data_IF_733197081251
#
_entry.id   IF_733197081251
#
_cell.length_a   1.000
_cell.length_b   1.000
_cell.length_c   1.000
_cell.angle_alpha   90.00
_cell.angle_beta   90.00
_cell.angle_gamma   90.00
#
_symmetry.space_group_name_H-M   'P 1'
#
loop_
_entity.id
_entity.type
_entity.pdbx_description
1 polymer ?
#
# COMPACT_ATOMS: atom_id res chain seq x y z
N UNK A 1 -16.57 2.77 -86.93
CA UNK A 1 -17.77 2.50 -85.72
C UNK A 1 -16.80 1.67 -84.76
N UNK A 2 -17.04 2.49 -83.53
CA UNK A 2 -16.84 1.84 -82.40
C UNK A 2 -15.44 1.82 -81.51
N UNK A 3 -14.84 1.84 -80.56
CA UNK A 3 -15.47 3.10 -79.40
C UNK A 3 -13.91 2.77 -78.26
N UNK A 4 -13.43 3.79 -78.17
CA UNK A 4 -11.87 3.70 -76.92
C UNK A 4 -12.59 3.36 -75.91
N UNK A 5 -11.69 2.92 -74.89
CA UNK A 5 -12.15 2.98 -73.36
C UNK A 5 -12.37 1.85 -72.51
N UNK A 6 -11.20 1.42 -71.76
CA UNK A 6 -11.84 0.58 -70.57
C UNK A 6 -10.87 -0.69 -70.69
N UNK A 7 -9.88 -1.14 -69.95
CA UNK A 7 -9.51 -0.49 -68.09
C UNK A 7 -8.30 -1.18 -67.76
N UNK A 8 -6.84 -0.75 -67.98
CA UNK A 8 -5.55 -1.12 -67.97
C UNK A 8 -5.53 -0.63 -66.31
N UNK A 9 -5.79 -1.59 -65.10
CA UNK A 9 -5.94 -1.18 -63.79
C UNK A 9 -6.37 -2.51 -63.43
N UNK A 10 -5.77 -3.68 -63.18
CA UNK A 10 -6.04 -4.48 -62.22
C UNK A 10 -4.11 -4.69 -61.42
N UNK A 11 -3.77 -3.68 -60.86
CA UNK A 11 -2.48 -3.73 -60.28
C UNK A 11 -2.72 -3.11 -58.85
N UNK A 12 -2.31 -4.10 -57.80
CA UNK A 12 -2.42 -3.83 -56.57
C UNK A 12 -3.47 -3.45 -55.69
N UNK A 13 -4.44 -4.28 -55.26
CA UNK A 13 -5.23 -4.24 -53.42
C UNK A 13 -5.35 -5.16 -53.37
N UNK A 14 -4.01 -6.03 -52.81
CA UNK A 14 -4.03 -7.32 -51.89
C UNK A 14 -3.43 -6.88 -51.25
N UNK A 15 -3.31 -6.02 -50.35
CA UNK A 15 -2.57 -5.35 -49.08
C UNK A 15 -3.52 -4.56 -48.33
N UNK A 16 -3.58 -4.83 -47.06
CA UNK A 16 -4.40 -4.41 -45.88
C UNK A 16 -5.60 -4.95 -45.41
N UNK A 17 -5.43 -5.90 -44.73
CA UNK A 17 -6.61 -6.55 -43.61
C UNK A 17 -5.78 -7.54 -42.65
N UNK A 18 -4.68 -6.99 -42.25
CA UNK A 18 -4.53 -7.39 -40.95
C UNK A 18 -4.54 -6.16 -39.94
N UNK A 19 -6.26 -6.42 -38.94
CA UNK A 19 -6.60 -5.69 -38.36
C UNK A 19 -6.00 -6.62 -36.81
N UNK A 20 -4.73 -6.09 -36.51
CA UNK A 20 -4.23 -6.58 -35.40
C UNK A 20 -4.56 -5.11 -34.08
N UNK A 21 -5.87 -5.91 -33.60
CA UNK A 21 -6.51 -4.90 -33.08
C UNK A 21 -5.82 -5.36 -31.27
N UNK A 22 -4.61 -4.65 -31.58
CA UNK A 22 -4.02 -4.85 -30.10
C UNK A 22 -5.00 -3.85 -29.22
N UNK A 23 -5.96 -4.56 -28.63
CA UNK A 23 -6.07 -3.88 -28.20
C UNK A 23 -5.31 -3.58 -26.55
N UNK A 24 -4.68 -2.33 -26.68
CA UNK A 24 -4.20 -1.66 -25.58
C UNK A 24 -5.43 -1.81 -24.42
N UNK A 25 -5.37 -2.87 -23.56
CA UNK A 25 -6.22 -3.01 -22.40
C UNK A 25 -5.53 -1.70 -21.39
N UNK A 26 -5.96 -0.13 -21.68
CA UNK A 26 -5.80 0.78 -21.26
C UNK A 26 -6.08 0.36 -19.87
N UNK A 27 -4.66 -0.23 -18.97
CA UNK A 27 -4.88 -0.23 -17.79
C UNK A 27 -4.86 0.85 -17.26
N UNK A 28 -6.57 0.87 -16.27
CA UNK A 28 -6.73 1.75 -15.55
C UNK A 28 -5.83 1.96 -14.71
N UNK A 29 -5.20 3.28 -14.30
CA UNK A 29 -4.07 4.04 -13.71
C UNK A 29 -4.74 3.88 -11.97
N UNK A 30 -4.69 2.80 -11.66
CA UNK A 30 -5.28 2.54 -10.18
C UNK A 30 -4.85 3.70 -9.23
N UNK A 31 -3.24 3.99 -9.69
CA UNK A 31 -2.66 4.90 -8.96
C UNK A 31 -3.53 5.62 -8.31
N UNK A 32 -4.35 6.36 -8.65
CA UNK A 32 -5.42 7.38 -7.98
C UNK A 32 -6.22 7.11 -7.05
N UNK A 33 -6.30 5.55 -6.40
CA UNK A 33 -6.75 4.86 -5.43
C UNK A 33 -5.79 5.26 -4.34
N UNK A 34 -4.96 4.84 -4.67
CA UNK A 34 -3.88 4.58 -3.52
C UNK A 34 -3.07 6.25 -2.70
N UNK A 35 -3.45 7.03 -3.90
CA UNK A 35 -2.92 8.23 -3.44
C UNK A 35 -4.04 9.23 -2.82
N UNK A 36 -3.20 10.04 -1.35
CA UNK A 36 -3.84 10.66 -0.06
C UNK A 36 -3.08 10.34 0.86
N UNK A 37 -3.89 11.02 1.89
CA UNK A 37 -3.33 11.06 3.67
C UNK A 37 -4.08 9.94 4.26
N UNK A 38 -3.08 9.10 5.29
CA UNK A 38 -3.91 8.28 6.21
C UNK A 38 -2.98 8.00 7.39
N UNK A 39 -4.12 8.09 8.31
CA UNK A 39 -3.45 8.32 9.87
C UNK A 39 -3.34 6.05 10.18
N UNK A 40 -2.25 6.35 11.11
CA UNK A 40 -2.32 4.98 11.68
C UNK A 40 -3.23 4.86 12.46
N UNK A 41 -4.45 3.80 12.73
CA UNK A 41 -5.18 3.47 13.28
C UNK A 41 -5.91 2.58 13.82
N UNK A 42 -4.77 1.27 13.88
CA UNK A 42 -3.91 -0.38 14.26
C UNK A 42 -2.89 -0.27 14.28
N UNK A 43 -2.16 -1.11 15.40
CA UNK A 43 -1.36 -1.31 15.79
C UNK A 43 -1.13 -2.99 16.59
N UNK A 44 -1.61 -4.13 15.86
CA UNK A 44 -1.88 -4.77 16.75
C UNK A 44 -0.74 -6.09 16.70
N UNK A 45 -0.56 -6.49 18.54
CA UNK A 45 0.42 -7.21 18.33
C UNK A 45 -0.30 -8.61 18.78
N UNK A 46 0.60 -9.81 18.82
CA UNK A 46 0.18 -10.79 18.79
C UNK A 46 -0.56 -11.76 19.93
N UNK A 47 -0.33 -10.84 20.93
CA UNK A 47 -0.73 -11.12 22.92
C UNK A 47 -1.28 -9.52 23.24
N UNK A 48 -2.82 -10.07 23.76
CA UNK A 48 -3.23 -8.60 24.34
C UNK A 48 -2.43 -8.18 25.10
N UNK A 49 -2.42 -6.12 25.04
CA UNK A 49 -1.37 -6.42 27.03
C UNK A 49 -2.15 -5.35 27.17
N UNK A 50 -2.09 -4.99 28.79
CA UNK A 50 -2.75 -4.05 29.19
C UNK A 50 -2.28 -3.49 29.90
N UNK A 51 -1.38 -1.87 28.81
CA UNK A 51 -0.32 -1.38 29.25
C UNK A 51 -0.67 -0.27 30.13
N UNK A 52 -1.77 0.00 29.89
CA UNK A 52 -2.29 1.58 30.69
C UNK A 52 -2.75 1.43 31.74
N UNK A 53 -2.38 0.21 32.49
CA UNK A 53 -3.43 -0.40 33.45
C UNK A 53 -4.62 0.24 33.75
N UNK A 54 -5.75 -0.02 32.84
CA UNK A 54 -7.23 0.19 32.99
C UNK A 54 -7.82 -0.65 33.18
N UNK A 55 -7.22 -2.28 33.05
CA UNK A 55 -7.60 -3.48 34.15
C UNK A 55 -8.51 -3.83 32.41
N UNK A 56 -8.44 -3.29 30.99
CA UNK A 56 -8.67 -3.80 29.72
C UNK A 56 -7.35 -4.32 29.26
N UNK A 57 -7.19 -5.37 29.17
CA UNK A 57 -6.29 -6.29 27.45
C UNK A 57 -6.95 -5.92 25.69
N UNK A 58 -6.09 -4.88 25.35
CA UNK A 58 -5.77 -5.17 23.87
C UNK A 58 -4.87 -5.54 23.12
N UNK A 59 -5.44 -5.72 21.81
CA UNK A 59 -4.23 -6.63 21.14
C UNK A 59 -4.25 -4.89 19.54
N UNK A 60 -5.14 -4.39 19.91
CA UNK A 60 -4.58 -2.95 19.43
C UNK A 60 -3.84 -2.37 20.22
N UNK A 61 -2.38 -1.74 20.14
CA UNK A 61 -1.56 -0.84 21.02
C UNK A 61 -2.14 0.69 20.98
N UNK A 62 -3.05 1.31 19.90
CA UNK A 62 -3.69 2.58 20.28
C UNK A 62 -4.60 2.48 21.20
N UNK A 63 -4.97 1.50 21.58
CA UNK A 63 -5.87 1.78 22.72
C UNK A 63 -5.49 1.35 24.11
N UNK A 64 -3.75 0.99 24.02
CA UNK A 64 -3.18 0.97 24.88
C UNK A 64 -2.32 2.25 25.40
N UNK A 65 -1.81 2.56 24.32
CA UNK A 65 -0.51 3.76 24.43
C UNK A 65 -1.19 5.01 23.25
N UNK A 66 -1.58 5.90 23.95
CA UNK A 66 -1.93 7.24 23.42
C UNK A 66 -0.89 7.92 22.55
N UNK A 67 0.43 7.54 22.78
CA UNK A 67 1.12 8.38 22.46
C UNK A 67 1.73 7.64 20.89
N UNK A 68 1.54 6.40 20.14
CA UNK A 68 1.22 6.02 19.24
C UNK A 68 0.11 6.38 18.05
N UNK A 69 1.43 7.19 16.93
CA UNK A 69 0.71 7.75 15.80
C UNK A 69 1.50 7.73 14.77
N UNK A 70 0.84 7.58 13.40
CA UNK A 70 1.39 7.73 12.04
C UNK A 70 0.61 8.69 11.27
N UNK A 71 1.72 9.18 9.87
CA UNK A 71 0.76 9.93 9.03
C UNK A 71 1.48 9.30 8.03
N UNK A 72 0.79 8.64 6.86
CA UNK A 72 1.26 8.11 5.82
C UNK A 72 0.40 9.45 4.70
N UNK A 73 1.40 9.76 4.04
CA UNK A 73 1.17 10.25 2.41
C UNK A 73 1.32 9.89 1.75
N UNK A 74 0.71 9.54 0.50
CA UNK A 74 1.17 8.94 -0.80
C UNK A 74 0.66 10.16 -2.01
N UNK A 75 2.07 10.38 -2.44
CA UNK A 75 1.58 11.62 -3.48
C UNK A 75 1.50 11.61 -4.95
N UNK A 76 1.04 12.26 -5.74
CA UNK A 76 0.91 12.13 -7.15
C UNK A 76 2.19 12.15 -7.95
N UNK A 77 3.44 12.74 -7.22
CA UNK A 77 4.58 12.29 -8.12
C UNK A 77 5.54 11.25 -7.92
N UNK A 78 4.89 10.62 -7.43
CA UNK A 78 5.40 9.04 -7.36
C UNK A 78 6.24 9.33 -6.22
N UNK A 79 6.21 9.46 -4.41
CA UNK A 79 6.87 10.00 -3.77
C UNK A 79 5.73 9.80 -2.57
N UNK A 80 6.25 9.16 -1.81
CA UNK A 80 5.84 9.04 -0.08
C UNK A 80 6.90 9.06 1.05
N UNK A 81 5.39 9.98 1.91
CA UNK A 81 5.97 10.18 3.23
C UNK A 81 5.61 9.31 4.03
N UNK A 82 6.23 9.23 5.64
CA UNK A 82 5.53 8.61 6.47
C UNK A 82 5.95 9.22 7.76
N UNK A 83 5.77 9.64 9.00
CA UNK A 83 5.84 10.07 10.36
C UNK A 83 5.17 9.05 10.77
N UNK A 84 6.23 8.14 11.50
CA UNK A 84 5.25 7.22 12.60
C UNK A 84 6.25 6.98 13.78
N UNK A 85 5.58 7.23 14.89
CA UNK A 85 5.86 6.48 16.23
C UNK A 85 6.40 5.29 16.32
N UNK A 86 7.42 4.80 17.00
CA UNK A 86 7.45 2.97 16.98
C UNK A 86 7.02 2.53 17.85
N UNK A 87 6.90 1.63 18.00
CA UNK A 87 6.50 0.81 19.06
C UNK A 87 7.47 -0.06 19.37
N UNK A 88 7.99 0.19 21.14
CA UNK A 88 9.28 -0.28 21.30
C UNK A 88 8.92 -1.93 22.24
N UNK A 89 9.31 -2.73 21.79
CA UNK A 89 8.69 -3.92 23.01
C UNK A 89 10.29 -4.66 23.32
N UNK A 90 10.43 -4.67 24.19
CA UNK A 90 11.68 -4.93 25.06
C UNK A 90 11.20 -5.90 25.75
N UNK A 91 11.97 -7.27 26.22
CA UNK A 91 11.94 -8.79 27.15
C UNK A 91 12.81 -7.69 27.81
N UNK A 92 12.04 -8.28 29.15
CA UNK A 92 12.43 -7.68 30.58
C UNK A 92 13.07 -9.11 31.21
N UNK A 93 12.01 -10.40 30.88
CA UNK A 93 12.31 -11.62 31.91
C UNK A 93 11.43 -12.75 30.79
N UNK A 94 12.17 -14.04 30.74
CA UNK A 94 11.18 -14.81 29.64
C UNK A 94 9.80 -14.66 29.25
N UNK A 95 8.84 -14.16 30.20
CA UNK A 95 7.43 -14.12 29.65
C UNK A 95 6.96 -12.57 30.12
N UNK A 96 8.45 -11.61 30.34
CA UNK A 96 7.91 -10.51 30.62
C UNK A 96 8.01 -9.07 29.97
N UNK A 97 7.68 -8.52 29.30
CA UNK A 97 7.94 -7.48 28.10
C UNK A 97 7.63 -6.10 28.99
N UNK A 98 8.70 -4.99 28.13
CA UNK A 98 8.21 -4.10 28.57
C UNK A 98 7.86 -3.22 27.02
N UNK A 99 6.33 -2.77 27.28
CA UNK A 99 6.14 -2.08 26.01
C UNK A 99 5.84 -0.46 26.11
N UNK A 100 6.28 0.17 25.25
CA UNK A 100 6.67 2.03 25.11
C UNK A 100 6.54 2.15 23.78
N UNK A 101 5.82 3.74 23.65
CA UNK A 101 6.42 4.62 22.55
C UNK A 101 7.89 4.77 22.38
N UNK A 102 8.29 4.64 21.30
CA UNK A 102 9.66 4.68 21.13
C UNK A 102 9.68 6.06 20.67
N UNK A 103 11.08 6.20 19.41
CA UNK A 103 11.19 7.59 19.03
C UNK A 103 9.96 7.98 17.38
N UNK A 104 10.03 8.71 17.05
CA UNK A 104 9.55 8.83 15.97
C UNK A 104 10.35 9.18 14.82
N UNK A 105 10.07 8.61 14.25
CA UNK A 105 10.95 8.16 12.69
C UNK A 105 10.24 8.51 11.70
N UNK A 106 10.97 9.62 11.01
CA UNK A 106 10.56 9.89 9.15
C UNK A 106 10.85 9.19 8.31
N UNK A 107 10.21 8.98 7.57
CA UNK A 107 10.50 7.60 6.03
C UNK A 107 9.81 8.88 4.81
N UNK A 108 10.62 8.18 3.70
CA UNK A 108 10.36 9.30 2.43
C UNK A 108 11.34 7.66 1.29
N UNK A 109 10.29 8.02 0.09
CA UNK A 109 10.71 7.29 -1.13
C UNK A 109 9.45 7.26 -2.53
N UNK A 110 10.17 6.21 -2.51
CA UNK A 110 8.96 5.95 -4.36
C UNK A 110 8.08 5.11 -3.73
N UNK A 111 7.05 5.11 -4.79
CA UNK A 111 6.41 4.31 -4.60
C UNK A 111 5.68 3.36 -5.79
N UNK A 112 5.15 1.99 -5.47
CA UNK A 112 4.20 1.75 -6.48
C UNK A 112 3.17 1.11 -6.36
N UNK A 113 1.97 0.83 -7.40
CA UNK A 113 0.50 0.27 -7.31
C UNK A 113 0.53 -0.94 -7.84
N UNK A 114 -0.33 -1.49 -7.26
CA UNK A 114 -0.99 -2.73 -8.40
C UNK A 114 -1.72 -4.03 -8.19
N UNK A 115 -2.65 -4.00 -8.92
CA UNK A 115 -3.83 -5.45 -8.10
C UNK A 115 -4.03 -4.64 -6.71
N UNK A 116 -4.75 -3.72 -6.32
CA UNK A 116 -4.60 -3.39 -5.15
C UNK A 116 -3.23 -3.63 -4.35
N UNK A 117 -2.53 -3.50 -4.41
CA UNK A 117 -1.37 -3.81 -3.43
C UNK A 117 -0.51 -2.18 -3.50
N UNK A 118 -0.11 -1.78 -2.45
CA UNK A 118 0.97 -0.42 -2.57
C UNK A 118 2.30 -1.03 -1.74
N UNK A 119 3.32 -1.00 -2.65
CA UNK A 119 4.84 -0.79 -1.73
C UNK A 119 5.58 -0.01 -2.07
N UNK A 120 6.16 0.14 -0.99
CA UNK A 120 6.82 1.69 -0.27
C UNK A 120 8.30 1.63 -1.15
N UNK A 121 8.92 0.83 -1.95
CA UNK A 121 10.06 0.50 -2.08
C UNK A 121 11.11 0.39 -1.48
N UNK A 122 10.79 0.02 -0.21
CA UNK A 122 11.51 0.66 1.26
C UNK A 122 11.62 -1.08 1.55
N UNK A 123 12.78 -1.24 2.29
CA UNK A 123 13.13 -2.40 2.96
C UNK A 123 12.86 -2.83 4.32
N UNK A 124 11.98 -1.23 4.79
CA UNK A 124 11.34 -0.99 6.44
C UNK A 124 10.18 -1.40 6.17
N UNK A 125 8.96 -1.24 5.31
CA UNK A 125 7.90 -1.57 5.31
C UNK A 125 7.93 -2.61 4.28
N UNK A 126 6.42 -3.98 4.81
CA UNK A 126 5.81 -5.11 3.60
C UNK A 126 5.23 -4.15 2.99
N UNK A 127 4.81 -4.77 2.02
CA UNK A 127 3.42 -4.28 1.11
C UNK A 127 2.06 -4.46 1.45
N UNK A 128 1.58 -3.30 1.52
CA UNK A 128 0.14 -2.96 1.87
C UNK A 128 -0.89 -2.95 0.97
N UNK A 129 -1.89 -4.28 1.69
CA UNK A 129 -3.11 -4.06 0.78
C UNK A 129 -4.08 -3.08 1.07
N UNK A 130 -4.64 -2.39 -0.08
CA UNK A 130 -5.49 -1.30 0.07
C UNK A 130 -7.11 -2.26 -0.09
N UNK A 131 -7.90 -1.70 0.83
CA UNK A 131 -9.37 -2.12 0.78
C UNK A 131 -10.17 -1.28 1.01
N UNK A 132 -11.06 -0.61 0.24
CA UNK A 132 -11.62 0.54 0.47
C UNK A 132 -10.58 1.35 0.86
N UNK A 133 -10.49 2.20 1.50
CA UNK A 133 -9.92 3.34 2.25
C UNK A 133 -8.83 3.06 3.56
N UNK A 134 -8.30 1.59 3.90
CA UNK A 134 -7.84 1.22 4.46
C UNK A 134 -6.45 0.21 3.76
N UNK A 135 -5.33 1.04 4.22
CA UNK A 135 -4.24 0.26 4.02
C UNK A 135 -3.56 -0.86 4.98
N UNK A 136 -3.75 -2.09 5.10
CA UNK A 136 -2.80 -2.93 5.72
C UNK A 136 -2.01 -3.20 5.44
N UNK A 137 -0.67 -3.42 6.48
CA UNK A 137 0.72 -4.01 6.34
C UNK A 137 0.59 -5.38 6.94
N UNK A 138 1.02 -6.27 6.47
CA UNK A 138 1.39 -7.67 7.27
C UNK A 138 2.61 -8.08 7.94
N UNK A 139 3.17 -8.19 8.87
CA UNK A 139 4.39 -8.07 9.43
C UNK A 139 4.51 -9.33 10.03
N UNK A 140 3.67 -10.03 10.84
CA UNK A 140 3.81 -11.74 11.25
C UNK A 140 4.87 -11.77 12.29
N UNK A 141 5.20 -10.91 13.24
CA UNK A 141 6.33 -11.48 14.39
C UNK A 141 5.81 -12.08 15.23
N UNK A 142 6.73 -12.46 16.08
CA UNK A 142 6.57 -13.23 17.33
C UNK A 142 6.71 -12.88 18.84
N UNK A 143 6.15 -13.69 19.51
CA UNK A 143 5.68 -12.90 20.67
C UNK A 143 7.04 -12.48 21.43
N UNK A 144 6.11 -10.85 22.49
CA UNK A 144 5.02 -9.80 21.59
C UNK A 144 6.07 -9.16 20.23
N UNK A 145 5.18 -9.69 19.09
CA UNK A 145 5.41 -9.05 17.70
C UNK A 145 4.39 -8.53 17.51
N UNK A 146 4.77 -7.38 16.42
CA UNK A 146 3.69 -6.85 15.85
C UNK A 146 3.06 -7.91 14.46
N UNK A 147 1.73 -7.91 14.40
CA UNK A 147 1.52 -8.70 13.55
C UNK A 147 1.06 -7.72 12.48
N UNK A 148 0.18 -6.46 12.45
CA UNK A 148 -0.09 -5.91 11.37
C UNK A 148 -0.24 -4.30 11.61
N UNK A 149 0.08 -3.42 11.14
CA UNK A 149 -0.53 -2.26 10.88
C UNK A 149 -2.02 -1.62 10.04
N UNK A 150 -2.35 -0.74 10.28
CA UNK A 150 -3.38 -0.40 9.63
C UNK A 150 -2.77 1.27 9.18
N UNK A 151 -3.39 1.88 8.66
CA UNK A 151 -3.60 3.49 8.38
C UNK A 151 -5.04 3.58 7.48
N UNK A 152 -5.86 4.04 8.05
CA UNK A 152 -6.99 4.71 7.55
C UNK A 152 -7.24 6.09 6.33
N UNK A 153 -7.61 6.13 5.63
CA UNK A 153 -7.75 7.46 4.55
C UNK A 153 -8.15 8.50 5.60
N UNK A 154 -8.26 9.96 4.94
CA UNK A 154 -8.72 10.86 5.87
C UNK A 154 -10.21 11.25 5.06
#
# INVERSE_FOLDING_TARGET
MNKYTYFFFISLVMLLSSCSSDVSDDAVDNNALVIGTYNLTEININVAQDVNEDGVSSNNMLDELECLSGTLVINVDNTWTLDLVDLDITNVTSDFYAIRCGRTNSFTGKWSFQGSSLNLNSTEFGDMALNNSVLTEGISENLPGVLNRKFTKQ
#
